data_IF_214243841344
#
_entry.id   IF_214243841344
#
_cell.length_a   1.000
_cell.length_b   1.000
_cell.length_c   1.000
_cell.angle_alpha   90.00
_cell.angle_beta   90.00
_cell.angle_gamma   90.00
#
_symmetry.space_group_name_H-M   'P 1'
#
loop_
_entity.id
_entity.type
_entity.pdbx_description
1 polymer ?
#
# COMPACT_ATOMS: atom_id res chain seq x y z
N UNK A 1 -10.82 1.26 7.69
CA UNK A 1 -11.42 0.06 8.21
C UNK A 1 -10.35 -1.00 8.49
N UNK A 2 -9.65 -1.45 7.44
CA UNK A 2 -8.62 -2.48 7.54
C UNK A 2 -7.35 -1.92 8.18
N UNK A 3 -6.38 -2.80 8.45
CA UNK A 3 -5.10 -2.45 9.07
C UNK A 3 -3.97 -2.86 8.12
N UNK A 4 -3.70 -2.03 7.11
CA UNK A 4 -2.60 -2.25 6.17
C UNK A 4 -1.34 -1.66 6.81
N UNK A 5 -0.36 -2.52 7.12
CA UNK A 5 0.90 -2.10 7.74
C UNK A 5 1.77 -1.37 6.70
N UNK A 6 2.46 -0.32 7.13
CA UNK A 6 3.34 0.47 6.27
C UNK A 6 4.42 1.16 7.10
N UNK A 7 5.51 1.53 6.43
CA UNK A 7 6.69 2.20 6.99
C UNK A 7 7.17 3.23 5.97
N UNK A 8 7.98 4.22 6.40
CA UNK A 8 8.48 5.29 5.54
C UNK A 8 9.59 4.82 4.60
N UNK A 9 9.23 3.92 3.66
CA UNK A 9 10.10 3.36 2.63
C UNK A 9 11.43 2.90 3.21
N UNK A 10 11.38 1.97 4.17
CA UNK A 10 12.55 1.46 4.86
C UNK A 10 12.26 0.03 5.30
N UNK A 11 13.21 -0.89 5.04
CA UNK A 11 13.07 -2.31 5.29
C UNK A 11 13.94 -2.76 6.47
N UNK A 12 13.82 -4.04 6.83
CA UNK A 12 14.55 -4.67 7.92
C UNK A 12 16.03 -4.73 7.54
N UNK A 13 16.79 -3.74 8.03
CA UNK A 13 18.19 -3.52 7.70
C UNK A 13 18.52 -2.05 7.94
N UNK A 14 19.31 -1.44 7.05
CA UNK A 14 19.68 -0.04 7.09
C UNK A 14 19.66 0.52 5.66
N UNK A 15 19.31 1.80 5.54
CA UNK A 15 19.15 2.48 4.25
C UNK A 15 17.68 2.44 3.86
N UNK A 16 17.37 1.84 2.70
CA UNK A 16 16.02 1.71 2.20
C UNK A 16 15.95 0.62 1.13
N UNK A 17 14.87 -0.17 1.16
CA UNK A 17 14.52 -1.12 0.12
C UNK A 17 15.62 -2.16 -0.15
N UNK A 18 16.14 -2.77 0.92
CA UNK A 18 17.14 -3.84 0.85
C UNK A 18 16.56 -5.14 1.43
N UNK A 19 15.34 -5.49 1.01
CA UNK A 19 14.67 -6.71 1.42
C UNK A 19 13.51 -7.01 0.47
N UNK A 20 12.69 -6.00 0.15
CA UNK A 20 11.53 -6.13 -0.72
C UNK A 20 11.87 -6.78 -2.06
N UNK A 21 13.05 -6.47 -2.62
CA UNK A 21 13.48 -6.96 -3.92
C UNK A 21 14.17 -8.33 -3.77
N UNK A 22 13.54 -9.23 -3.00
CA UNK A 22 14.05 -10.55 -2.68
C UNK A 22 12.98 -11.34 -1.92
N UNK A 23 12.39 -10.72 -0.90
CA UNK A 23 11.33 -11.29 -0.07
C UNK A 23 10.00 -11.20 -0.81
N UNK A 24 9.01 -10.49 -0.27
CA UNK A 24 7.70 -10.37 -0.89
C UNK A 24 6.98 -9.11 -0.37
N UNK A 25 7.53 -7.94 -0.74
CA UNK A 25 6.93 -6.64 -0.51
C UNK A 25 7.07 -5.81 -1.80
N UNK A 26 6.40 -4.65 -1.85
CA UNK A 26 6.55 -3.67 -2.92
C UNK A 26 6.11 -2.30 -2.39
N UNK A 27 6.74 -1.19 -2.83
CA UNK A 27 6.41 0.14 -2.35
C UNK A 27 5.09 0.63 -2.96
N UNK A 28 4.38 1.50 -2.23
CA UNK A 28 3.13 2.12 -2.63
C UNK A 28 3.16 3.60 -2.25
N UNK A 29 2.24 4.40 -2.79
CA UNK A 29 2.22 5.85 -2.60
C UNK A 29 0.83 6.28 -2.12
N UNK A 30 0.80 7.24 -1.18
CA UNK A 30 -0.42 7.83 -0.64
C UNK A 30 -0.51 9.29 -1.07
N UNK A 31 -1.54 9.63 -1.84
CA UNK A 31 -1.87 10.98 -2.26
C UNK A 31 -2.94 11.57 -1.33
N UNK A 32 -3.01 12.91 -1.31
CA UNK A 32 -4.04 13.68 -0.62
C UNK A 32 -4.77 14.55 -1.63
N UNK A 33 -4.21 15.73 -1.92
CA UNK A 33 -4.72 16.64 -2.92
C UNK A 33 -4.25 18.08 -2.69
N UNK A 34 -2.94 18.25 -2.40
CA UNK A 34 -2.31 19.54 -2.17
C UNK A 34 -0.79 19.35 -2.18
N UNK A 35 -0.29 18.66 -1.14
CA UNK A 35 1.13 18.47 -0.89
C UNK A 35 1.64 17.24 -1.65
N UNK A 36 2.97 17.12 -1.77
CA UNK A 36 3.62 15.97 -2.38
C UNK A 36 3.23 14.68 -1.66
N UNK A 37 3.04 13.56 -2.38
CA UNK A 37 2.53 12.32 -1.82
C UNK A 37 3.59 11.57 -1.02
N UNK A 38 3.15 10.65 -0.17
CA UNK A 38 3.99 9.92 0.76
C UNK A 38 4.27 8.52 0.21
N UNK A 39 5.52 8.28 -0.22
CA UNK A 39 6.00 6.97 -0.67
C UNK A 39 6.37 6.13 0.54
N UNK A 40 5.78 4.93 0.65
CA UNK A 40 5.82 4.06 1.82
C UNK A 40 6.00 2.60 1.40
N UNK A 41 6.36 1.72 2.35
CA UNK A 41 6.41 0.28 2.15
C UNK A 41 5.00 -0.30 2.11
N UNK A 42 4.85 -1.46 1.47
CA UNK A 42 3.63 -2.24 1.52
C UNK A 42 4.00 -3.72 1.37
N UNK A 43 3.37 -4.60 2.15
CA UNK A 43 3.52 -6.04 1.94
C UNK A 43 2.84 -6.44 0.64
N UNK A 44 3.14 -7.66 0.16
CA UNK A 44 2.47 -8.27 -0.97
C UNK A 44 1.47 -9.31 -0.45
N UNK A 45 1.97 -10.33 0.22
CA UNK A 45 1.18 -11.44 0.74
C UNK A 45 0.12 -10.94 1.73
N UNK A 46 0.56 -10.23 2.78
CA UNK A 46 -0.28 -9.84 3.89
C UNK A 46 -1.49 -9.02 3.42
N UNK A 47 -1.25 -8.01 2.58
CA UNK A 47 -2.32 -7.15 2.08
C UNK A 47 -3.26 -7.88 1.14
N UNK A 48 -2.83 -8.96 0.47
CA UNK A 48 -3.67 -9.68 -0.49
C UNK A 48 -4.98 -10.14 0.18
N UNK A 49 -4.89 -10.56 1.44
CA UNK A 49 -6.03 -10.90 2.28
C UNK A 49 -7.10 -9.79 2.27
N UNK A 50 -6.66 -8.53 2.36
CA UNK A 50 -7.54 -7.37 2.32
C UNK A 50 -7.97 -7.07 0.88
N UNK A 51 -7.04 -7.15 -0.08
CA UNK A 51 -7.28 -6.84 -1.49
C UNK A 51 -8.47 -7.64 -2.02
N UNK A 52 -8.28 -8.97 -2.14
CA UNK A 52 -9.24 -9.92 -2.70
C UNK A 52 -9.57 -9.62 -4.16
N UNK A 53 -10.36 -8.57 -4.42
CA UNK A 53 -10.80 -8.17 -5.74
C UNK A 53 -11.07 -6.66 -5.73
N UNK A 54 -12.33 -6.23 -5.88
CA UNK A 54 -12.70 -4.82 -5.91
C UNK A 54 -12.99 -4.27 -4.52
N UNK A 55 -13.47 -5.13 -3.61
CA UNK A 55 -13.97 -4.79 -2.29
C UNK A 55 -13.04 -3.85 -1.50
N UNK A 56 -11.72 -4.05 -1.65
CA UNK A 56 -10.65 -3.30 -1.00
C UNK A 56 -10.97 -1.82 -0.83
N UNK A 57 -11.18 -1.13 -1.95
CA UNK A 57 -11.45 0.29 -2.02
C UNK A 57 -12.92 0.60 -1.74
N UNK A 58 -13.83 -0.29 -2.17
CA UNK A 58 -15.28 -0.11 -2.06
C UNK A 58 -15.71 0.31 -0.65
N UNK A 59 -15.36 -0.49 0.36
CA UNK A 59 -15.80 -0.24 1.73
C UNK A 59 -14.90 0.75 2.50
N UNK A 60 -13.89 1.36 1.86
CA UNK A 60 -12.92 2.26 2.46
C UNK A 60 -11.96 1.48 3.38
N UNK A 61 -10.75 2.00 3.62
CA UNK A 61 -9.73 1.30 4.40
C UNK A 61 -8.78 2.28 5.09
N UNK A 62 -7.84 1.76 5.89
CA UNK A 62 -6.88 2.56 6.66
C UNK A 62 -5.49 1.93 6.57
N UNK A 63 -4.47 2.78 6.48
CA UNK A 63 -3.06 2.40 6.45
C UNK A 63 -2.41 2.92 7.74
N UNK A 64 -1.65 2.05 8.42
CA UNK A 64 -0.85 2.41 9.58
C UNK A 64 0.56 2.74 9.11
N UNK A 65 0.84 4.03 8.87
CA UNK A 65 2.16 4.52 8.49
C UNK A 65 2.90 4.90 9.76
N UNK A 66 3.57 3.93 10.39
CA UNK A 66 4.33 4.10 11.63
C UNK A 66 3.47 4.78 12.71
N UNK A 67 2.33 4.15 13.04
CA UNK A 67 1.41 4.66 14.04
C UNK A 67 0.72 5.95 13.56
N UNK A 68 0.30 5.99 12.30
CA UNK A 68 -0.53 7.04 11.75
C UNK A 68 -1.62 6.38 10.92
N UNK A 69 -2.85 6.39 11.44
CA UNK A 69 -4.00 5.69 10.89
C UNK A 69 -4.60 6.53 9.77
N UNK A 70 -3.91 6.56 8.62
CA UNK A 70 -4.31 7.35 7.46
C UNK A 70 -5.46 6.64 6.75
N UNK A 71 -6.67 7.20 6.88
CA UNK A 71 -7.86 6.72 6.21
C UNK A 71 -7.78 7.07 4.72
N UNK A 72 -7.93 6.06 3.86
CA UNK A 72 -7.88 6.18 2.41
C UNK A 72 -9.10 5.48 1.79
N UNK A 73 -9.50 5.92 0.60
CA UNK A 73 -10.45 5.23 -0.25
C UNK A 73 -9.69 4.54 -1.39
N UNK A 74 -8.73 5.24 -1.99
CA UNK A 74 -7.89 4.80 -3.11
C UNK A 74 -8.61 4.87 -4.44
N UNK A 75 -7.83 4.97 -5.53
CA UNK A 75 -8.31 5.07 -6.90
C UNK A 75 -7.62 4.00 -7.75
N UNK A 76 -6.37 4.23 -8.17
CA UNK A 76 -5.62 3.26 -8.97
C UNK A 76 -5.02 2.20 -8.03
N UNK A 77 -5.88 1.26 -7.63
CA UNK A 77 -5.52 0.05 -6.92
C UNK A 77 -5.21 -0.99 -8.00
N UNK A 78 -3.97 -1.00 -8.49
CA UNK A 78 -3.53 -1.83 -9.60
C UNK A 78 -3.22 -3.25 -9.11
N UNK A 79 -4.23 -3.91 -8.53
CA UNK A 79 -4.17 -5.29 -8.09
C UNK A 79 -4.61 -6.22 -9.21
N UNK A 80 -4.36 -7.53 -9.04
CA UNK A 80 -4.79 -8.57 -9.95
C UNK A 80 -5.44 -9.69 -9.11
N UNK A 81 -6.73 -10.01 -9.34
CA UNK A 81 -7.41 -11.06 -8.60
C UNK A 81 -7.06 -12.44 -9.16
N UNK A 82 -7.45 -13.49 -8.42
CA UNK A 82 -7.23 -14.89 -8.77
C UNK A 82 -5.76 -15.28 -8.58
N UNK A 83 -4.89 -14.73 -9.42
CA UNK A 83 -3.44 -14.82 -9.31
C UNK A 83 -2.92 -13.42 -8.92
N UNK A 84 -2.11 -13.30 -7.85
CA UNK A 84 -1.69 -12.01 -7.33
C UNK A 84 -0.56 -11.40 -8.18
N UNK A 85 -0.49 -10.07 -8.17
CA UNK A 85 0.57 -9.28 -8.80
C UNK A 85 0.90 -8.11 -7.88
N UNK A 86 -0.09 -7.24 -7.64
CA UNK A 86 0.02 -6.04 -6.82
C UNK A 86 1.21 -5.19 -7.28
N UNK A 87 1.16 -4.70 -8.53
CA UNK A 87 2.25 -3.97 -9.15
C UNK A 87 2.57 -2.70 -8.38
N UNK A 88 1.56 -1.85 -8.18
CA UNK A 88 1.66 -0.61 -7.44
C UNK A 88 0.27 -0.22 -6.95
N UNK A 89 0.19 0.54 -5.85
CA UNK A 89 -1.07 1.04 -5.31
C UNK A 89 -0.91 2.53 -5.06
N UNK A 90 -1.75 3.34 -5.72
CA UNK A 90 -1.79 4.78 -5.56
C UNK A 90 -3.02 5.11 -4.71
N UNK A 91 -2.85 5.08 -3.38
CA UNK A 91 -3.89 5.37 -2.43
C UNK A 91 -4.24 6.86 -2.46
N UNK A 92 -5.46 7.20 -2.02
CA UNK A 92 -5.98 8.56 -2.00
C UNK A 92 -6.78 8.71 -0.71
N UNK A 93 -6.54 9.81 0.03
CA UNK A 93 -7.24 10.16 1.27
C UNK A 93 -8.75 9.95 1.17
N UNK A 94 -9.36 9.41 2.23
CA UNK A 94 -10.80 9.19 2.31
C UNK A 94 -11.54 10.52 2.41
#
# INVERSE_FOLDING_TARGET
MFTINAEVRKEQGKGASRRLRAANKFPAIIYGGKEAPLAIELDHDKVMNMQAKAEFYSEVLTIVVDGKEIKVKAQDVQRHPYKPKLQHIDFVRA
#
